data_IF_914910115643
#
_entry.id   IF_914910115643
#
_cell.length_a   1.000
_cell.length_b   1.000
_cell.length_c   1.000
_cell.angle_alpha   90.00
_cell.angle_beta   90.00
_cell.angle_gamma   90.00
#
_symmetry.space_group_name_H-M   'P 1'
#
loop_
_entity.id
_entity.type
_entity.pdbx_description
1 polymer ?
#
# COMPACT_ATOMS: atom_id res chain seq x y z
N UNK A 1 -0.95 -37.65 96.28
CA UNK A 1 0.15 -36.58 95.66
C UNK A 1 0.74 -37.03 94.84
N UNK A 2 0.24 -38.56 93.54
CA UNK A 2 0.47 -38.69 92.17
C UNK A 2 -0.11 -38.12 91.47
N UNK A 3 -1.52 -37.54 91.24
CA UNK A 3 -2.36 -37.56 90.28
C UNK A 3 -2.15 -36.12 90.10
N UNK A 4 -2.52 -35.17 91.13
CA UNK A 4 -2.39 -33.67 90.87
C UNK A 4 -1.02 -33.12 89.76
N UNK A 5 -0.05 -34.09 89.85
CA UNK A 5 1.27 -33.92 89.21
C UNK A 5 1.15 -33.96 87.77
N UNK A 6 0.45 -35.20 87.32
CA UNK A 6 0.04 -35.93 86.20
C UNK A 6 -1.19 -34.96 85.38
N UNK A 7 -1.96 -34.56 86.26
CA UNK A 7 -2.51 -33.16 85.62
C UNK A 7 -2.30 -31.89 85.13
N UNK A 8 -0.78 -31.47 85.88
CA UNK A 8 -0.37 -30.45 85.74
C UNK A 8 0.26 -30.44 84.24
N UNK A 9 1.22 -31.43 84.32
CA UNK A 9 2.06 -31.77 83.07
C UNK A 9 1.18 -31.77 82.04
N UNK A 10 0.09 -32.30 81.87
CA UNK A 10 -1.17 -32.13 80.67
C UNK A 10 -1.53 -31.14 80.73
N UNK A 11 -1.70 -30.09 81.18
CA UNK A 11 -2.18 -28.85 81.08
C UNK A 11 -1.01 -27.63 80.74
N UNK A 12 0.64 -27.86 81.42
CA UNK A 12 1.44 -27.23 80.91
C UNK A 12 1.77 -27.53 79.39
N UNK A 13 1.63 -28.80 79.06
CA UNK A 13 1.86 -29.84 77.66
C UNK A 13 0.78 -28.65 76.63
N UNK A 14 -0.32 -28.52 76.84
CA UNK A 14 -1.08 -27.90 75.91
C UNK A 14 -1.62 -26.90 76.03
N UNK A 15 -1.20 -26.06 77.07
CA UNK A 15 -0.60 -24.58 77.14
C UNK A 15 0.57 -24.15 75.82
N UNK A 16 1.67 -24.73 76.02
CA UNK A 16 2.69 -24.76 75.05
C UNK A 16 1.95 -25.26 73.61
N UNK A 17 1.49 -26.17 73.25
CA UNK A 17 1.17 -26.61 72.20
C UNK A 17 -0.10 -25.17 71.56
N UNK A 18 -0.98 -24.30 72.69
CA UNK A 18 -1.74 -23.72 72.36
C UNK A 18 -0.20 -22.16 72.00
N UNK A 19 0.36 -22.49 72.76
CA UNK A 19 1.46 -20.83 72.54
C UNK A 19 1.76 -21.28 70.87
N UNK A 20 2.61 -22.21 70.38
CA UNK A 20 3.09 -22.56 69.43
C UNK A 20 2.03 -22.49 68.40
N UNK A 21 0.68 -22.98 68.36
CA UNK A 21 -0.25 -22.95 67.14
C UNK A 21 -0.52 -21.20 67.02
N UNK A 22 -0.43 -20.56 68.00
CA UNK A 22 -1.12 -19.22 68.04
C UNK A 22 0.73 -18.01 67.71
N UNK A 23 1.71 -18.40 67.45
CA UNK A 23 2.99 -18.04 67.15
C UNK A 23 2.93 -18.39 65.51
N UNK A 24 2.34 -19.53 64.95
CA UNK A 24 1.88 -19.91 64.09
C UNK A 24 1.31 -19.48 63.06
N UNK A 25 0.15 -19.14 63.80
CA UNK A 25 -1.12 -18.55 63.47
C UNK A 25 -1.05 -17.38 63.20
N UNK A 26 0.16 -16.20 64.10
CA UNK A 26 0.83 -14.99 63.72
C UNK A 26 1.36 -14.97 62.43
N UNK A 27 2.55 -16.24 62.57
CA UNK A 27 3.39 -15.67 61.48
C UNK A 27 2.97 -16.04 59.68
N UNK A 28 1.68 -17.32 59.59
CA UNK A 28 0.97 -17.48 58.67
C UNK A 28 0.12 -16.16 58.64
N UNK A 29 -0.15 -15.36 59.15
CA UNK A 29 -1.20 -14.04 58.93
C UNK A 29 -0.47 -13.03 58.23
N UNK A 30 1.01 -13.22 59.04
CA UNK A 30 1.96 -11.92 58.33
C UNK A 30 2.51 -12.38 56.58
N UNK A 31 2.78 -13.43 56.76
CA UNK A 31 2.83 -14.02 55.31
C UNK A 31 1.91 -14.21 54.18
N UNK A 32 0.58 -14.44 55.23
CA UNK A 32 -0.33 -14.14 54.10
C UNK A 32 -0.34 -12.54 53.52
N UNK A 33 -0.37 -11.79 54.54
CA UNK A 33 -0.43 -10.17 54.48
C UNK A 33 0.71 -9.42 53.65
N UNK A 34 1.95 -10.30 53.41
CA UNK A 34 2.91 -10.01 52.43
C UNK A 34 2.19 -10.69 50.99
N UNK A 35 1.95 -11.73 51.10
CA UNK A 35 1.39 -12.19 49.59
C UNK A 35 0.44 -11.47 49.07
N UNK A 36 -0.58 -11.02 49.32
CA UNK A 36 -1.25 -10.06 49.16
C UNK A 36 -0.94 -8.93 48.58
N UNK A 37 -0.05 -8.23 49.69
CA UNK A 37 0.79 -6.67 48.97
C UNK A 37 1.40 -6.94 47.71
N UNK A 38 2.14 -7.65 48.05
CA UNK A 38 2.91 -8.37 46.42
C UNK A 38 1.64 -8.59 45.66
N UNK A 39 0.94 -9.70 45.78
CA UNK A 39 0.00 -9.31 44.28
C UNK A 39 -1.14 -8.28 43.90
N UNK A 40 -1.05 -7.31 44.83
CA UNK A 40 -1.69 -6.18 44.45
C UNK A 40 -0.83 -4.83 43.97
N UNK A 41 0.64 -4.87 44.59
CA UNK A 41 1.69 -4.49 43.71
C UNK A 41 1.69 -4.27 42.04
N UNK A 42 1.99 -6.10 41.85
CA UNK A 42 1.97 -6.65 40.98
C UNK A 42 0.80 -6.23 39.95
N UNK A 43 -0.13 -6.29 40.44
CA UNK A 43 -1.49 -6.05 39.50
C UNK A 43 -1.39 -4.23 38.68
N UNK A 44 -0.97 -3.67 40.16
CA UNK A 44 -1.02 -2.46 40.16
C UNK A 44 0.14 -1.65 38.73
N UNK A 45 1.60 -2.80 39.08
CA UNK A 45 2.27 -2.51 37.94
C UNK A 45 1.65 -2.47 36.38
N UNK A 46 1.11 -3.85 36.31
CA UNK A 46 0.37 -4.14 34.90
C UNK A 46 -0.59 -3.58 34.71
N UNK A 47 -1.69 -3.06 35.46
CA UNK A 47 -2.22 -1.66 35.47
C UNK A 47 -1.91 -0.21 34.56
N UNK A 48 -0.50 -0.08 35.24
CA UNK A 48 0.44 1.22 34.43
C UNK A 48 0.69 1.06 33.10
N UNK A 49 1.29 -0.18 32.97
CA UNK A 49 2.14 -0.66 31.63
C UNK A 49 1.02 -0.59 30.53
N UNK A 50 -0.66 -1.19 30.81
CA UNK A 50 -1.94 -0.76 29.94
C UNK A 50 -2.55 0.70 29.80
N UNK A 51 -1.50 1.63 30.94
CA UNK A 51 -1.56 3.06 30.51
C UNK A 51 -2.98 3.17 31.41
N UNK A 52 -3.90 2.42 32.54
CA UNK A 52 -4.67 2.37 33.28
C UNK A 52 -4.08 2.79 34.69
N UNK A 53 -5.22 3.29 35.42
CA UNK A 53 -4.74 3.84 36.86
C UNK A 53 -4.77 2.78 37.78
N UNK A 54 -4.03 2.93 39.09
CA UNK A 54 -4.09 1.60 40.21
C UNK A 54 -5.23 1.68 40.43
N UNK A 55 -5.29 0.50 41.18
CA UNK A 55 -6.57 0.42 42.07
C UNK A 55 -6.33 0.90 43.42
N UNK A 56 -6.91 1.59 43.82
CA UNK A 56 -7.02 2.53 45.17
C UNK A 56 -7.16 1.07 46.49
N UNK A 57 -6.48 1.52 47.48
CA UNK A 57 -6.54 0.51 48.52
C UNK A 57 -7.74 0.23 49.22
N UNK A 58 -9.07 0.88 49.17
CA UNK A 58 -10.50 0.95 49.43
C UNK A 58 -11.19 0.40 48.28
N UNK A 59 -10.68 0.38 47.21
CA UNK A 59 -11.61 -0.10 46.17
C UNK A 59 -12.23 -1.16 45.81
N UNK A 60 -11.03 -2.85 45.95
CA UNK A 60 -10.75 -4.12 46.16
C UNK A 60 -10.55 -4.67 47.59
N UNK A 61 -11.09 -4.88 48.51
CA UNK A 61 -10.46 -5.64 49.76
C UNK A 61 -9.70 -6.82 48.96
N UNK A 62 -8.75 -7.13 49.81
CA UNK A 62 -7.78 -8.18 49.99
C UNK A 62 -7.98 -9.83 49.43
N UNK A 63 -9.47 -10.23 49.89
CA UNK A 63 -10.31 -11.51 49.52
C UNK A 63 -10.75 -11.57 48.46
N UNK A 64 -11.55 -10.77 47.98
CA UNK A 64 -11.49 -10.41 46.43
C UNK A 64 -10.96 -10.03 45.10
N UNK A 65 -9.90 -9.68 45.79
CA UNK A 65 -8.79 -9.39 44.69
C UNK A 65 -8.16 -10.74 44.62
N UNK A 66 -7.88 -11.71 45.23
CA UNK A 66 -7.64 -13.24 44.93
C UNK A 66 -8.42 -14.56 44.39
N UNK A 67 -9.89 -13.71 44.59
CA UNK A 67 -11.02 -14.51 43.99
C UNK A 67 -11.30 -13.94 41.91
N UNK A 68 -11.06 -12.75 42.02
CA UNK A 68 -11.32 -12.13 40.97
C UNK A 68 -9.79 -12.33 39.79
N UNK A 69 -8.61 -12.86 40.10
CA UNK A 69 -8.01 -13.40 39.42
C UNK A 69 -7.68 -12.03 37.96
N UNK A 70 -7.20 -11.16 38.93
CA UNK A 70 -6.61 -9.68 37.88
C UNK A 70 -5.98 -10.01 37.06
N UNK A 71 -4.78 -10.90 37.38
CA UNK A 71 -3.27 -10.90 36.65
C UNK A 71 -3.57 -12.15 35.89
N UNK A 72 -4.65 -13.01 35.94
CA UNK A 72 -5.01 -13.52 34.71
C UNK A 72 -5.94 -13.00 33.59
N UNK A 73 -7.24 -12.36 34.14
CA UNK A 73 -7.83 -11.21 33.05
C UNK A 73 -7.05 -10.83 32.52
N UNK A 74 -5.91 -9.71 33.05
CA UNK A 74 -4.74 -9.02 32.60
C UNK A 74 -4.55 -9.61 31.29
N UNK A 75 -3.99 -10.62 32.13
CA UNK A 75 -3.15 -11.12 30.96
C UNK A 75 -3.38 -12.59 29.63
N UNK A 76 -4.36 -12.44 30.05
CA UNK A 76 -5.42 -12.73 28.67
C UNK A 76 -5.63 -11.62 27.94
N UNK A 77 -6.35 -10.56 28.30
CA UNK A 77 -6.67 -9.53 27.36
C UNK A 77 -5.26 -9.15 26.93
N UNK A 78 -4.05 -9.08 27.66
CA UNK A 78 -2.80 -8.68 26.82
C UNK A 78 -2.67 -9.91 25.50
N UNK A 79 -2.82 -10.64 25.81
CA UNK A 79 -2.88 -11.67 24.82
C UNK A 79 -3.72 -11.77 23.57
N UNK A 80 -4.76 -11.54 24.09
CA UNK A 80 -5.75 -11.09 23.00
C UNK A 80 -4.93 -9.49 22.24
N UNK A 81 -4.67 -8.29 23.00
CA UNK A 81 -4.16 -7.44 22.11
C UNK A 81 -3.29 -7.61 21.57
N UNK A 82 -2.09 -8.86 21.40
CA UNK A 82 -1.00 -8.72 21.37
C UNK A 82 -1.39 -9.63 19.76
N UNK A 83 -2.41 -10.48 19.82
CA UNK A 83 -2.06 -11.39 18.71
C UNK A 83 -3.04 -10.33 17.64
N UNK A 84 -4.04 -9.58 18.48
CA UNK A 84 -4.82 -8.94 16.86
C UNK A 84 -3.77 -7.91 16.60
N UNK A 85 -2.60 -7.05 17.12
CA UNK A 85 -1.96 -6.44 16.60
C UNK A 85 -0.51 -7.03 15.35
N UNK A 86 -0.46 -8.28 16.27
CA UNK A 86 0.12 -8.94 15.23
C UNK A 86 -0.41 -9.51 14.15
N UNK A 87 -1.90 -9.74 14.51
CA UNK A 87 -2.73 -10.38 12.86
C UNK A 87 -2.63 -8.77 12.13
N UNK A 88 -3.13 -7.85 12.66
CA UNK A 88 -3.28 -6.39 11.96
C UNK A 88 -1.78 -6.18 11.11
N UNK A 89 -0.82 -6.48 12.02
CA UNK A 89 0.81 -6.01 11.46
C UNK A 89 1.04 -6.87 10.15
N UNK A 90 0.25 -8.24 10.32
CA UNK A 90 0.60 -8.99 9.15
C UNK A 90 -0.03 -9.24 8.09
N UNK A 91 -1.74 -8.44 8.16
CA UNK A 91 -2.72 -7.71 7.40
C UNK A 91 -2.00 -6.48 6.60
N UNK A 92 -1.24 -5.72 6.98
CA UNK A 92 -0.61 -5.07 6.77
C UNK A 92 0.41 -5.35 5.69
N UNK A 93 1.35 -5.69 6.06
CA UNK A 93 2.37 -6.52 5.64
C UNK A 93 1.93 -7.39 4.23
N UNK A 94 0.83 -8.35 3.83
CA UNK A 94 0.14 -8.90 3.14
C UNK A 94 -0.61 -7.94 1.99
N UNK A 95 -1.07 -6.76 2.48
CA UNK A 95 -1.74 -5.94 1.73
C UNK A 95 -0.25 -4.70 1.37
N UNK A 96 0.23 -4.60 1.48
CA UNK A 96 1.61 -3.77 1.38
C UNK A 96 2.01 -4.91 -0.17
N UNK A 97 2.52 -6.06 0.28
CA UNK A 97 3.47 -7.12 -0.71
C UNK A 97 2.27 -7.03 -1.93
N UNK A 98 1.14 -6.88 -1.83
CA UNK A 98 -0.17 -7.33 -3.03
C UNK A 98 0.24 -5.89 -3.59
N UNK A 99 -0.15 -4.85 -3.10
CA UNK A 99 -0.13 -3.62 -3.67
C UNK A 99 1.40 -3.57 -4.70
N UNK A 100 2.78 -4.01 -3.74
CA UNK A 100 3.48 -3.88 -4.69
C UNK A 100 4.00 -5.07 -5.80
N UNK A 101 3.19 -6.30 -5.36
CA UNK A 101 3.59 -6.95 -6.88
C UNK A 101 2.46 -6.57 -7.83
N UNK A 102 0.67 -5.62 -7.92
CA UNK A 102 0.16 -5.46 -9.11
C UNK A 102 1.19 -3.96 -9.48
N UNK A 103 1.55 -3.05 -8.46
CA UNK A 103 2.31 -1.84 -9.04
C UNK A 103 3.47 -2.43 -9.98
N UNK A 104 4.35 -3.88 -9.74
CA UNK A 104 5.65 -4.37 -10.47
C UNK A 104 4.66 -5.18 -11.77
N UNK A 105 3.71 -5.49 -12.01
CA UNK A 105 3.35 -6.46 -12.71
C UNK A 105 2.64 -5.93 -14.05
N UNK A 106 2.47 -4.72 -13.46
CA UNK A 106 2.07 -3.35 -14.40
C UNK A 106 2.76 -3.58 -15.99
N UNK A 107 2.70 -3.78 -17.12
CA UNK A 107 3.08 -3.55 -18.08
C UNK A 107 3.53 -1.99 -18.20
N UNK A 108 3.08 -0.98 -17.54
CA UNK A 108 3.56 0.29 -17.56
C UNK A 108 4.46 0.83 -16.91
N UNK A 109 4.82 2.03 -17.24
CA UNK A 109 6.02 2.46 -16.39
C UNK A 109 5.08 3.76 -15.67
N UNK A 110 5.10 3.47 -13.75
CA UNK A 110 4.21 4.21 -12.87
C UNK A 110 5.76 4.48 -12.14
N UNK A 111 5.50 5.71 -11.64
CA UNK A 111 5.84 6.67 -10.43
C UNK A 111 5.16 7.10 -10.11
N UNK A 112 5.43 7.98 -8.66
CA UNK A 112 4.49 8.52 -7.63
C UNK A 112 5.93 9.77 -7.31
N UNK A 113 5.20 11.04 -7.60
CA UNK A 113 6.08 11.74 -7.38
C UNK A 113 5.22 12.63 -5.96
N UNK A 114 5.52 13.23 -4.77
CA UNK A 114 5.51 14.68 -4.49
C UNK A 114 5.21 15.71 -5.06
N UNK A 115 4.71 16.67 -4.02
CA UNK A 115 4.38 18.18 -3.93
C UNK A 115 5.50 18.99 -4.87
N UNK A 116 6.77 18.39 -4.57
CA UNK A 116 7.98 19.72 -5.10
C UNK A 116 8.38 18.44 -6.44
N UNK A 117 7.65 17.05 -7.01
CA UNK A 117 8.18 16.68 -7.95
C UNK A 117 9.14 15.77 -7.79
N UNK A 118 9.63 15.43 -6.62
CA UNK A 118 10.51 14.23 -6.22
C UNK A 118 10.01 12.92 -6.34
N UNK A 119 10.69 12.09 -6.90
CA UNK A 119 10.38 10.54 -7.26
C UNK A 119 10.55 10.22 -5.79
N UNK A 120 9.15 9.80 -5.04
CA UNK A 120 8.99 8.79 -3.99
C UNK A 120 8.27 7.54 -4.20
N UNK A 121 8.49 6.69 -5.03
CA UNK A 121 8.40 5.32 -5.70
C UNK A 121 8.23 5.58 -7.32
N UNK A 122 7.94 4.03 -7.83
CA UNK A 122 8.20 4.01 -9.18
C UNK A 122 8.31 2.21 -9.32
N UNK A 123 7.58 1.74 -10.55
CA UNK A 123 7.33 0.64 -10.74
C UNK A 123 8.73 -0.11 -11.18
N UNK A 124 8.98 -1.55 -11.72
CA UNK A 124 10.02 -2.16 -12.26
C UNK A 124 10.22 -1.51 -13.32
N UNK A 125 8.59 -1.45 -14.31
CA UNK A 125 9.25 -1.12 -15.79
C UNK A 125 9.47 0.29 -15.90
N UNK A 126 9.58 1.35 -14.77
CA UNK A 126 10.18 2.71 -15.03
C UNK A 126 11.39 2.86 -15.30
N UNK A 127 11.96 1.41 -14.82
CA UNK A 127 13.52 1.00 -14.70
C UNK A 127 14.29 0.54 -16.13
N UNK A 128 13.17 -0.24 -16.76
CA UNK A 128 13.58 -0.85 -17.97
C UNK A 128 13.03 0.31 -19.17
N UNK A 129 12.51 1.66 -18.98
CA UNK A 129 12.01 2.94 -19.72
C UNK A 129 12.94 3.72 -19.63
N UNK A 130 13.27 4.13 -18.49
CA UNK A 130 13.90 5.20 -18.26
C UNK A 130 15.32 5.31 -17.15
N UNK A 131 15.35 4.61 -16.56
CA UNK A 131 16.55 4.68 -15.72
C UNK A 131 17.81 3.35 -16.24
N UNK A 132 18.59 3.42 -16.75
CA UNK A 132 19.91 3.08 -17.62
C UNK A 132 20.81 3.40 -16.19
N UNK A 133 21.06 2.21 -15.65
CA UNK A 133 22.20 1.92 -14.85
C UNK A 133 21.66 2.17 -13.07
N UNK A 134 21.03 1.44 -12.64
CA UNK A 134 20.77 1.86 -11.19
C UNK A 134 20.78 3.03 -10.52
N UNK A 135 21.35 3.70 -11.26
CA UNK A 135 21.04 4.82 -10.28
C UNK A 135 19.84 5.32 -9.57
N UNK A 136 19.39 5.55 -8.30
CA UNK A 136 19.30 5.64 -6.98
C UNK A 136 18.19 6.90 -7.52
N UNK A 137 16.96 6.90 -7.81
CA UNK A 137 16.28 7.70 -8.70
C UNK A 137 15.69 8.57 -7.37
N UNK A 138 15.47 7.53 -5.91
CA UNK A 138 14.27 8.00 -5.24
C UNK A 138 14.43 9.31 -4.37
N UNK A 139 13.97 10.31 -4.05
CA UNK A 139 14.36 11.55 -3.91
C UNK A 139 14.90 12.59 -5.09
N UNK A 140 15.41 12.02 -5.84
CA UNK A 140 15.79 13.02 -7.01
C UNK A 140 14.51 13.69 -7.76
N UNK A 141 14.88 14.65 -8.67
CA UNK A 141 13.64 15.11 -9.43
C UNK A 141 13.08 14.73 -10.22
N UNK A 142 11.97 14.26 -10.97
CA UNK A 142 10.97 13.60 -11.95
C UNK A 142 11.46 14.28 -13.39
N UNK A 143 11.67 15.38 -13.58
CA UNK A 143 12.33 16.73 -14.35
C UNK A 143 13.53 16.56 -15.07
N UNK A 144 14.52 15.78 -13.94
CA UNK A 144 15.50 16.04 -14.61
C UNK A 144 16.13 14.09 -14.84
N UNK A 145 15.77 13.35 -14.04
CA UNK A 145 15.82 11.79 -14.49
C UNK A 145 14.95 11.63 -15.46
N UNK A 146 13.68 11.64 -15.95
CA UNK A 146 12.59 11.21 -16.76
C UNK A 146 13.06 12.46 -18.00
N UNK A 147 12.72 13.59 -18.07
CA UNK A 147 12.73 14.51 -18.98
C UNK A 147 14.39 15.31 -19.49
N UNK A 148 15.22 14.87 -18.47
CA UNK A 148 16.30 15.34 -18.78
C UNK A 148 17.10 17.13 -18.68
N UNK A 149 15.59 17.84 -17.72
CA UNK A 149 15.50 19.37 -17.26
C UNK A 149 16.15 19.30 -15.97
N UNK A 150 16.90 20.32 -15.83
CA UNK A 150 16.76 20.78 -14.26
C UNK A 150 15.74 21.12 -13.71
N UNK A 151 14.79 21.55 -14.22
CA UNK A 151 13.40 22.09 -13.79
C UNK A 151 12.59 21.68 -14.46
N UNK A 152 11.22 21.68 -14.00
CA UNK A 152 9.87 21.10 -14.49
C UNK A 152 8.98 22.08 -14.84
N UNK A 153 9.42 22.63 -16.61
CA UNK A 153 9.04 23.88 -16.99
C UNK A 153 7.24 23.80 -17.36
N UNK A 154 6.52 24.68 -18.21
CA UNK A 154 5.24 24.98 -18.28
C UNK A 154 4.52 23.57 -19.33
N UNK A 155 4.81 23.46 -19.23
CA UNK A 155 4.44 22.17 -20.06
C UNK A 155 4.88 20.88 -19.46
N UNK A 156 5.44 20.78 -18.49
CA UNK A 156 5.60 19.31 -17.84
C UNK A 156 4.10 19.24 -17.20
N UNK A 157 3.87 17.97 -17.09
CA UNK A 157 2.84 16.81 -16.52
C UNK A 157 2.47 16.95 -15.53
N UNK A 158 3.53 16.50 -14.64
CA UNK A 158 3.57 17.11 -13.24
C UNK A 158 3.04 18.64 -12.65
N UNK A 159 3.60 19.88 -13.80
CA UNK A 159 3.25 21.12 -13.14
C UNK A 159 1.60 20.89 -13.11
N UNK A 160 1.84 20.70 -14.70
CA UNK A 160 0.21 21.17 -14.93
C UNK A 160 -0.89 20.54 -14.20
N UNK A 161 -1.24 19.07 -13.67
CA UNK A 161 -1.39 18.58 -12.75
C UNK A 161 -1.78 18.72 -11.46
N UNK A 162 -0.57 19.77 -10.99
CA UNK A 162 -0.39 20.43 -9.75
C UNK A 162 -1.06 21.44 -9.84
N UNK A 163 -0.75 22.40 -10.88
CA UNK A 163 -1.35 23.32 -10.68
C UNK A 163 -3.26 23.36 -11.19
N UNK A 164 -3.46 22.47 -11.67
CA UNK A 164 -4.58 22.34 -11.88
C UNK A 164 -5.90 21.62 -11.14
N UNK A 165 -4.57 20.89 -10.69
CA UNK A 165 -5.09 19.72 -9.33
C UNK A 165 -6.59 19.00 -10.11
N UNK A 166 -5.90 18.47 -11.47
CA UNK A 166 -7.15 17.46 -12.24
C UNK A 166 -5.95 16.60 -12.90
N UNK A 167 -6.78 15.19 -13.31
CA UNK A 167 -6.25 14.38 -14.17
C UNK A 167 -5.96 15.09 -15.63
N UNK A 168 -4.92 14.59 -16.20
CA UNK A 168 -4.52 15.35 -17.52
C UNK A 168 -3.95 14.39 -18.36
N UNK A 169 -3.91 14.25 -19.63
CA UNK A 169 -2.97 13.07 -20.22
C UNK A 169 -2.31 14.37 -21.67
N UNK A 170 -1.19 13.63 -21.54
CA UNK A 170 -0.32 14.07 -22.88
C UNK A 170 -0.01 12.17 -23.43
N UNK A 171 -0.72 13.20 -25.43
CA UNK A 171 -0.49 11.94 -25.81
C UNK A 171 1.10 11.94 -26.96
N UNK A 172 0.97 11.13 -27.39
CA UNK A 172 2.05 11.02 -28.37
C UNK A 172 3.34 12.14 -27.44
N UNK A 173 4.18 11.52 -26.31
CA UNK A 173 5.18 12.15 -25.76
C UNK A 173 6.18 11.01 -26.49
N UNK A 174 7.22 11.60 -27.30
CA UNK A 174 8.30 11.00 -27.49
C UNK A 174 9.45 11.14 -26.80
N UNK A 175 10.49 9.66 -26.85
CA UNK A 175 11.62 9.87 -26.01
C UNK A 175 12.40 9.07 -26.71
N UNK A 176 13.24 9.71 -27.42
CA UNK A 176 14.47 8.53 -28.17
C UNK A 176 13.19 7.80 -29.33
N UNK A 177 13.22 6.50 -29.34
CA UNK A 177 12.62 5.89 -30.94
C UNK A 177 10.95 5.16 -30.06
N UNK A 178 10.41 5.23 -28.95
CA UNK A 178 9.05 5.38 -27.99
C UNK A 178 8.68 5.99 -28.47
N UNK A 179 7.48 5.89 -28.31
CA UNK A 179 6.00 6.66 -27.95
C UNK A 179 5.15 6.50 -26.71
N UNK A 180 4.91 7.48 -26.30
CA UNK A 180 4.41 7.40 -25.46
C UNK A 180 2.90 8.26 -25.00
N UNK A 181 2.19 7.86 -24.09
CA UNK A 181 0.81 8.06 -23.81
C UNK A 181 1.49 8.44 -21.92
N UNK A 182 1.09 9.66 -21.60
CA UNK A 182 1.12 9.97 -20.26
C UNK A 182 0.14 10.72 -19.58
N UNK A 183 0.03 9.59 -18.55
CA UNK A 183 -0.91 10.38 -17.46
C UNK A 183 -0.60 10.88 -16.19
N UNK A 184 -1.47 12.12 -15.65
CA UNK A 184 -0.81 11.95 -14.63
C UNK A 184 -1.90 12.59 -13.37
N UNK A 185 -2.12 12.22 -12.18
CA UNK A 185 -3.73 12.05 -11.51
C UNK A 185 -2.95 12.72 -10.35
N UNK A 186 -3.44 13.26 -9.63
CA UNK A 186 -3.59 14.32 -8.18
C UNK A 186 -3.94 13.35 -7.13
N UNK A 187 -2.85 13.22 -6.31
CA UNK A 187 -3.61 12.48 -4.94
C UNK A 187 -3.79 13.47 -3.50
N UNK A 188 -5.08 13.45 -3.11
CA UNK A 188 -4.70 14.24 -2.13
C UNK A 188 -5.14 13.57 -0.80
N UNK A 189 -5.08 14.00 0.53
CA UNK A 189 -5.38 13.64 1.52
C UNK A 189 -7.15 14.03 2.20
N UNK A 190 -7.47 13.34 2.96
CA UNK A 190 -8.69 13.91 3.91
C UNK A 190 -8.82 15.36 4.16
N UNK A 191 -8.32 16.22 3.88
CA UNK A 191 -8.18 17.70 4.18
C UNK A 191 -8.48 18.26 2.42
N UNK A 192 -8.38 17.26 1.59
CA UNK A 192 -8.40 17.33 0.15
C UNK A 192 -7.01 18.83 -0.37
N UNK A 193 -5.87 18.40 1.14
CA UNK A 193 -4.54 19.14 0.34
C UNK A 193 -4.11 17.99 -0.96
N UNK A 194 -3.58 18.56 -1.73
CA UNK A 194 -2.82 17.60 -2.89
C UNK A 194 -1.40 17.26 -1.85
N UNK A 195 -1.26 15.86 -1.98
CA UNK A 195 -0.42 15.11 -1.51
C UNK A 195 0.88 14.22 -2.24
N UNK A 196 0.42 13.97 -3.35
CA UNK A 196 1.18 13.20 -4.51
C UNK A 196 0.85 13.56 -6.02
N UNK A 197 1.54 13.26 -6.70
CA UNK A 197 1.25 13.12 -8.29
C UNK A 197 1.47 11.84 -8.73
N UNK A 198 0.89 10.80 -9.14
CA UNK A 198 0.60 9.48 -10.02
C UNK A 198 1.20 9.89 -11.32
N UNK A 199 2.02 9.65 -11.91
CA UNK A 199 2.42 9.44 -13.03
C UNK A 199 2.65 7.94 -14.39
N UNK A 200 1.70 8.04 -15.27
CA UNK A 200 1.58 6.82 -15.90
C UNK A 200 2.16 6.43 -17.45
N UNK A 201 3.25 6.33 -17.41
CA UNK A 201 3.63 6.02 -18.98
C UNK A 201 3.36 4.87 -19.82
N UNK A 202 2.03 4.83 -20.82
CA UNK A 202 1.77 3.68 -21.39
C UNK A 202 2.25 3.86 -22.78
N UNK A 203 3.61 2.88 -23.21
CA UNK A 203 3.92 2.67 -24.49
C UNK A 203 2.83 2.36 -25.66
N UNK A 204 3.16 3.48 -26.37
CA UNK A 204 2.36 3.49 -27.73
C UNK A 204 2.70 2.76 -29.08
N UNK A 205 3.87 2.79 -28.79
CA UNK A 205 5.23 2.83 -30.32
C UNK A 205 4.25 1.59 -31.06
N UNK A 206 4.63 0.57 -30.45
CA UNK A 206 3.60 -0.69 -31.70
C UNK A 206 2.71 0.15 -32.22
N UNK A 207 1.35 0.80 -31.43
CA UNK A 207 0.51 1.42 -32.15
C UNK A 207 0.88 2.36 -33.19
N UNK A 208 1.64 3.58 -33.17
CA UNK A 208 2.45 4.16 -33.92
C UNK A 208 2.89 3.67 -34.78
N UNK A 209 4.30 2.38 -34.83
CA UNK A 209 4.74 1.77 -35.60
C UNK A 209 3.49 1.31 -36.57
N UNK A 210 3.02 0.72 -36.62
CA UNK A 210 1.44 0.02 -37.63
C UNK A 210 0.46 1.07 -37.86
N UNK A 211 0.31 2.18 -37.09
CA UNK A 211 -0.42 3.59 -37.77
C UNK A 211 0.11 3.74 -39.17
N UNK A 212 1.86 4.32 -38.82
CA UNK A 212 2.31 4.79 -40.02
C UNK A 212 2.89 3.93 -40.69
N UNK A 213 2.92 2.20 -40.77
CA UNK A 213 3.20 1.53 -41.55
C UNK A 213 1.83 0.91 -42.55
N UNK A 214 0.31 1.33 -41.98
CA UNK A 214 -0.80 0.93 -42.97
C UNK A 214 -0.69 2.57 -43.54
N UNK A 215 -0.46 3.52 -43.37
CA UNK A 215 -0.49 5.09 -44.11
C UNK A 215 0.63 5.04 -45.02
N UNK A 216 1.58 4.82 -44.66
CA UNK A 216 2.87 3.94 -46.07
C UNK A 216 2.22 2.98 -47.15
N UNK A 217 1.88 1.78 -46.63
CA UNK A 217 0.92 0.75 -47.38
C UNK A 217 -0.16 1.31 -48.56
N UNK A 218 -0.82 2.38 -47.63
CA UNK A 218 -2.10 3.20 -48.41
C UNK A 218 -1.68 4.34 -49.40
N UNK A 219 -0.71 4.69 -48.77
CA UNK A 219 0.16 5.82 -50.34
C UNK A 219 0.70 5.14 -51.22
N UNK A 220 1.31 4.08 -51.16
CA UNK A 220 2.45 3.26 -52.21
C UNK A 220 0.70 2.42 -52.78
N UNK A 221 -0.52 2.10 -52.31
CA UNK A 221 -1.51 1.38 -52.80
C UNK A 221 -1.87 2.49 -53.94
N UNK A 222 -2.05 3.43 -53.64
CA UNK A 222 -2.83 4.64 -54.35
C UNK A 222 -1.57 5.12 -55.47
N UNK A 223 -0.32 4.98 -55.33
CA UNK A 223 0.66 5.30 -55.76
C UNK A 223 0.49 4.38 -57.15
N UNK A 224 0.38 3.19 -57.08
CA UNK A 224 0.80 1.84 -57.86
C UNK A 224 -1.01 1.59 -58.64
N UNK A 225 -1.92 2.32 -57.83
CA UNK A 225 -3.19 2.01 -58.40
C UNK A 225 -3.31 2.88 -59.71
N UNK A 226 -3.30 4.23 -59.06
CA UNK A 226 -3.26 5.43 -59.32
C UNK A 226 -2.16 5.74 -61.26
N UNK A 227 -1.11 5.39 -61.32
CA UNK A 227 -0.16 5.22 -62.13
C UNK A 227 -0.28 3.88 -62.72
N UNK A 228 -0.57 3.18 -62.49
CA UNK A 228 -0.66 1.45 -63.56
C UNK A 228 -1.04 1.95 -64.75
N UNK A 229 -0.79 1.82 -65.97
CA UNK A 229 -0.87 1.52 -67.29
C UNK A 229 -1.93 0.51 -67.74
N UNK A 230 -2.72 -0.53 -66.93
CA UNK A 230 -3.64 -0.77 -67.40
C UNK A 230 -4.76 -0.12 -66.36
N UNK A 231 -6.01 -0.37 -67.46
CA UNK A 231 -6.91 -0.19 -66.51
C UNK A 231 -7.46 -0.78 -65.46
N UNK A 232 -7.34 -0.61 -64.61
CA UNK A 232 -7.65 -1.32 -62.52
C UNK A 232 -8.87 -0.46 -62.67
N UNK A 233 -10.21 -1.13 -61.91
CA UNK A 233 -11.44 -1.25 -61.75
C UNK A 233 -11.72 -2.07 -60.32
N UNK A 234 -12.43 -1.97 -59.04
CA UNK A 234 -12.69 -2.39 -58.40
C UNK A 234 -14.62 -2.27 -58.39
N UNK A 235 -14.91 -3.50 -57.89
CA UNK A 235 -16.29 -3.71 -58.25
C UNK A 235 -16.73 -4.20 -56.66
N UNK A 236 -18.16 -4.23 -56.29
CA UNK A 236 -18.66 -4.85 -54.98
C UNK A 236 -19.38 -6.11 -55.58
N UNK A 237 -20.00 -6.80 -54.52
CA UNK A 237 -20.20 -8.40 -55.65
C UNK A 237 -21.59 -8.44 -56.24
N UNK A 238 -22.37 -7.10 -55.96
CA UNK A 238 -23.39 -6.62 -56.88
C UNK A 238 -23.38 -5.83 -57.81
N UNK A 239 -21.93 -6.05 -58.52
CA UNK A 239 -21.15 -5.30 -59.56
C UNK A 239 -20.94 -3.90 -60.06
N UNK A 240 -21.44 -3.07 -58.72
CA UNK A 240 -21.12 -1.54 -58.59
C UNK A 240 -19.55 -1.31 -58.30
N UNK A 241 -19.23 -0.28 -59.14
CA UNK A 241 -17.87 0.75 -59.35
C UNK A 241 -17.65 0.97 -58.39
N UNK A 242 -16.78 0.19 -57.28
CA UNK A 242 -16.31 1.43 -55.92
C UNK A 242 -14.78 1.98 -56.49
N UNK A 243 -14.10 1.63 -56.94
CA UNK A 243 -12.63 2.39 -57.15
C UNK A 243 -12.56 1.95 -58.53
N UNK A 244 -11.91 3.30 -59.38
CA UNK A 244 -11.18 3.12 -60.66
C UNK A 244 -10.19 3.69 -60.99
N UNK A 245 -9.16 3.67 -61.27
CA UNK A 245 -7.71 4.25 -61.39
C UNK A 245 -7.57 5.19 -62.82
N UNK A 246 -6.80 6.39 -62.76
CA UNK A 246 -6.33 7.07 -63.89
C UNK A 246 -6.51 6.89 -65.28
N UNK A 247 -5.63 5.47 -65.63
CA UNK A 247 -5.56 4.67 -67.05
C UNK A 247 -7.34 4.04 -67.52
N UNK A 248 -7.92 3.78 -66.58
CA UNK A 248 -9.36 3.33 -66.59
C UNK A 248 -10.02 4.68 -67.06
N UNK A 249 -9.63 5.97 -66.17
CA UNK A 249 -10.67 6.70 -66.60
C UNK A 249 -10.32 7.78 -68.40
N UNK A 250 -9.25 7.79 -68.23
CA UNK A 250 -8.92 8.41 -69.36
C UNK A 250 -9.17 7.46 -70.76
N UNK A 251 -8.64 5.98 -70.46
CA UNK A 251 -9.27 5.43 -71.97
C UNK A 251 -10.81 4.93 -71.83
N UNK A 252 -11.28 5.27 -71.15
CA UNK A 252 -13.19 5.43 -71.14
C UNK A 252 -13.97 6.51 -71.34
N UNK A 253 -13.08 7.67 -71.14
CA UNK A 253 -13.54 8.73 -70.82
C UNK A 253 -14.47 9.00 -70.32
N UNK A 254 -14.47 8.99 -68.76
CA UNK A 254 -15.34 9.11 -67.64
C UNK A 254 -14.44 9.88 -66.32
N UNK A 255 -15.31 11.15 -66.03
CA UNK A 255 -14.42 12.00 -65.11
C UNK A 255 -14.60 10.90 -63.75
N UNK A 256 -14.15 11.58 -62.95
CA UNK A 256 -14.22 11.71 -61.27
C UNK A 256 -15.54 11.62 -61.07
N UNK A 257 -16.48 12.36 -61.38
CA UNK A 257 -17.70 12.53 -60.88
C UNK A 257 -18.91 11.81 -61.75
N UNK A 258 -18.41 11.07 -62.66
CA UNK A 258 -19.31 10.54 -63.24
C UNK A 258 -19.01 8.77 -63.15
N UNK A 259 -18.25 8.29 -61.80
CA UNK A 259 -17.87 6.81 -61.91
C UNK A 259 -18.31 6.72 -60.44
#
# INVERSE_FOLDING_TARGET
METDTNNNLSIEALQEQLRLADEENRRLADKHRESIQYIRDRVNQLLKVIGTIPLKPNELDDDTLIQLDPIGIISDTFAQILEHQKETNLNLATAKNDIQAIFNSVGEGIQVLNTRGEIIAYNKKMTDIFIVNEQEVLGKLCSKMVCGRETAGKHCLFRMVKDRKKSMRVRSWQRRDRFYEIIGTPVFDNDGVLQRVVILYLDITRRKKSEKALLESEDRFRDLFENATDMLQSIDPEGKILLVNKAWRETLEYTEEEV
#
